data_IF_867752740940
#
_entry.id   IF_867752740940
#
_cell.length_a   1.000
_cell.length_b   1.000
_cell.length_c   1.000
_cell.angle_alpha   90.00
_cell.angle_beta   90.00
_cell.angle_gamma   90.00
#
_symmetry.space_group_name_H-M   'P 1'
#
loop_
_entity.id
_entity.type
_entity.pdbx_description
1 polymer ?
#
# COMPACT_ATOMS: atom_id res chain seq x y z
N UNK A 1 6.33 4.77 -17.29
CA UNK A 1 6.49 6.04 -16.89
C UNK A 1 7.86 6.08 -17.59
N UNK A 2 8.46 7.20 -18.49
CA UNK A 2 9.34 7.67 -19.19
C UNK A 2 10.68 7.58 -18.25
N UNK A 3 11.97 6.54 -18.49
CA UNK A 3 12.66 6.62 -17.56
C UNK A 3 12.51 5.60 -15.78
N UNK A 4 11.55 4.88 -15.91
CA UNK A 4 11.24 3.86 -14.84
C UNK A 4 11.69 2.25 -15.25
N UNK A 5 12.39 1.61 -14.83
CA UNK A 5 12.71 0.35 -15.09
C UNK A 5 12.07 -0.87 -13.84
N UNK A 6 11.24 -1.88 -14.36
CA UNK A 6 11.13 -2.64 -12.98
C UNK A 6 12.02 -3.53 -12.89
N UNK A 7 12.98 -3.95 -12.04
CA UNK A 7 14.35 -4.69 -12.26
C UNK A 7 14.63 -5.75 -10.95
N UNK A 8 13.31 -5.71 -10.22
CA UNK A 8 13.28 -6.89 -9.02
C UNK A 8 12.09 -7.04 -8.68
N UNK A 9 10.92 -8.27 -8.48
CA UNK A 9 9.94 -8.76 -7.60
C UNK A 9 10.40 -9.45 -6.59
N UNK A 10 9.05 -9.36 -5.78
CA UNK A 10 9.53 -9.96 -4.23
C UNK A 10 7.78 -10.39 -3.83
N UNK A 11 7.71 -11.53 -3.28
CA UNK A 11 6.48 -11.92 -2.72
C UNK A 11 6.73 -13.23 -1.85
N UNK A 12 5.85 -13.58 -1.06
CA UNK A 12 5.81 -14.24 0.05
C UNK A 12 5.64 -16.16 -0.78
N UNK A 13 5.37 -15.67 -2.24
CA UNK A 13 4.37 -16.90 -2.51
C UNK A 13 5.23 -16.74 -3.81
N UNK A 14 5.64 -18.28 -4.39
CA UNK A 14 6.90 -18.09 -5.65
C UNK A 14 5.57 -17.90 -6.92
N UNK A 15 4.30 -18.72 -6.84
CA UNK A 15 3.41 -18.63 -7.79
C UNK A 15 3.16 -16.94 -8.28
N UNK A 16 3.03 -16.11 -7.12
CA UNK A 16 2.57 -14.68 -7.31
C UNK A 16 3.93 -14.05 -7.89
N UNK A 17 5.30 -14.38 -7.62
CA UNK A 17 6.58 -13.86 -7.94
C UNK A 17 6.70 -14.25 -9.08
N UNK A 18 6.11 -15.75 -9.79
CA UNK A 18 6.25 -15.95 -11.68
C UNK A 18 5.26 -15.38 -11.83
N UNK A 19 3.92 -14.90 -11.61
CA UNK A 19 2.81 -14.69 -12.26
C UNK A 19 3.07 -13.02 -12.88
N UNK A 20 3.73 -12.57 -11.74
CA UNK A 20 4.06 -11.27 -11.94
C UNK A 20 5.15 -10.74 -12.83
N UNK A 21 6.02 -12.34 -12.79
CA UNK A 21 7.10 -11.65 -13.84
C UNK A 21 7.31 -12.22 -15.29
N UNK A 22 5.76 -12.92 -15.32
CA UNK A 22 5.61 -13.34 -16.55
C UNK A 22 4.87 -12.03 -17.29
N UNK A 23 3.71 -11.70 -16.31
CA UNK A 23 2.94 -10.20 -17.20
C UNK A 23 3.56 -9.08 -17.30
N UNK A 24 4.95 -9.03 -16.25
CA UNK A 24 5.90 -7.63 -16.80
C UNK A 24 6.36 -7.95 -18.28
N UNK A 25 7.26 -9.76 -18.27
CA UNK A 25 7.39 -9.82 -19.62
C UNK A 25 6.90 -9.38 -20.92
N UNK A 26 5.30 -9.71 -20.43
CA UNK A 26 4.44 -9.67 -21.99
C UNK A 26 4.31 -8.08 -21.99
N UNK A 27 4.73 -7.31 -20.98
CA UNK A 27 4.88 -5.57 -21.46
C UNK A 27 6.56 -5.36 -21.58
N UNK A 28 7.27 -6.21 -22.37
CA UNK A 28 8.21 -5.99 -23.08
C UNK A 28 9.56 -5.36 -21.93
N UNK A 29 9.15 -6.18 -20.01
CA UNK A 29 9.97 -6.16 -18.67
C UNK A 29 10.23 -7.38 -18.81
N UNK A 30 11.59 -7.86 -18.48
CA UNK A 30 11.94 -8.98 -18.58
C UNK A 30 12.88 -9.22 -16.97
N UNK A 31 12.33 -9.85 -15.85
CA UNK A 31 12.90 -10.22 -14.52
C UNK A 31 13.90 -11.25 -14.56
N UNK A 32 14.66 -11.28 -14.32
CA UNK A 32 15.84 -12.29 -14.58
C UNK A 32 15.69 -13.30 -13.15
N UNK A 33 15.98 -14.56 -12.64
CA UNK A 33 15.58 -15.07 -12.01
C UNK A 33 16.36 -15.13 -10.86
N UNK A 34 17.37 -14.33 -10.25
CA UNK A 34 17.99 -13.89 -9.96
C UNK A 34 17.40 -12.86 -9.13
N UNK A 35 16.98 -11.77 -9.85
CA UNK A 35 15.35 -11.47 -8.95
C UNK A 35 14.92 -11.01 -8.83
N UNK A 36 14.13 -12.45 -8.50
CA UNK A 36 12.77 -12.99 -8.36
C UNK A 36 13.07 -13.48 -6.46
N UNK A 37 12.56 -12.53 -6.03
CA UNK A 37 12.93 -13.13 -4.01
C UNK A 37 11.08 -14.01 -3.73
N UNK A 38 11.59 -14.33 -3.01
CA UNK A 38 10.31 -15.66 -2.92
C UNK A 38 10.72 -15.78 -1.19
N UNK A 39 9.61 -15.77 -0.23
CA UNK A 39 9.96 -15.82 1.34
C UNK A 39 9.16 -14.66 2.12
N UNK A 40 8.81 -14.48 3.37
CA UNK A 40 8.76 -13.51 4.11
C UNK A 40 9.83 -12.19 4.03
N UNK A 41 11.15 -12.80 4.47
CA UNK A 41 12.34 -11.91 4.06
C UNK A 41 12.81 -11.48 2.77
N UNK A 42 11.71 -11.81 1.55
CA UNK A 42 12.09 -11.40 0.33
C UNK A 42 12.29 -10.06 0.00
N UNK A 43 11.53 -9.15 0.91
CA UNK A 43 11.10 -7.78 1.31
C UNK A 43 12.98 -7.40 1.33
N UNK A 44 13.37 -8.10 1.86
CA UNK A 44 15.21 -7.68 2.18
C UNK A 44 15.71 -8.20 1.13
N UNK A 45 16.25 -8.67 0.82
CA UNK A 45 16.43 -9.43 -0.20
C UNK A 45 16.58 -8.32 -1.82
N UNK A 46 15.16 -7.84 -2.19
CA UNK A 46 14.19 -7.23 -2.93
C UNK A 46 15.31 -6.04 -2.62
N UNK A 47 15.19 -5.36 -1.64
CA UNK A 47 15.72 -3.84 -1.27
C UNK A 47 17.02 -4.21 -1.36
N UNK A 48 18.26 -4.78 -0.78
CA UNK A 48 19.74 -4.94 -1.06
C UNK A 48 19.98 -5.12 -2.50
N UNK A 49 19.02 -5.99 -3.34
CA UNK A 49 19.43 -6.05 -4.82
C UNK A 49 20.03 -4.87 -5.53
N UNK A 50 19.75 -3.24 -4.87
CA UNK A 50 20.39 -2.47 -5.52
C UNK A 50 19.14 -1.33 -6.40
N UNK A 51 17.87 -1.76 -5.91
CA UNK A 51 16.70 -0.44 -6.48
C UNK A 51 16.80 0.92 -6.05
N UNK A 52 16.06 1.73 -6.80
CA UNK A 52 16.11 2.64 -6.33
C UNK A 52 14.60 3.36 -5.39
N UNK A 53 13.82 2.96 -6.15
CA UNK A 53 12.91 2.96 -5.27
C UNK A 53 11.99 1.55 -5.02
N UNK A 54 11.06 1.65 -3.71
CA UNK A 54 10.51 0.38 -3.24
C UNK A 54 9.01 0.51 -4.18
N UNK A 55 7.82 0.21 -4.16
CA UNK A 55 6.71 0.17 -4.27
C UNK A 55 6.20 -1.45 -3.46
N UNK A 56 5.33 -0.90 -2.26
CA UNK A 56 4.92 -2.14 -0.79
C UNK A 56 4.32 -2.12 -1.23
N UNK A 57 3.19 -3.02 -1.67
CA UNK A 57 1.63 -3.43 -1.87
C UNK A 57 1.46 -4.93 -1.18
N UNK A 58 2.63 -5.25 -0.08
CA UNK A 58 1.90 -6.56 0.73
C UNK A 58 0.79 -5.71 1.50
N UNK A 59 0.38 -7.18 2.22
CA UNK A 59 -1.08 -6.99 3.51
C UNK A 59 -0.23 -5.84 4.08
N UNK A 60 -1.38 -4.88 4.46
CA UNK A 60 -0.97 -3.66 5.62
C UNK A 60 -0.55 -3.85 6.74
N UNK A 61 -0.31 -5.08 7.22
CA UNK A 61 0.38 -5.15 9.07
C UNK A 61 2.14 -5.70 8.26
N UNK A 62 2.40 -5.64 7.20
CA UNK A 62 3.70 -6.02 7.18
C UNK A 62 4.52 -4.21 6.49
N UNK A 63 3.87 -3.58 6.37
CA UNK A 63 4.05 -2.39 5.65
C UNK A 63 5.04 -1.42 6.59
N UNK A 64 4.45 -0.87 7.93
CA UNK A 64 5.65 -0.66 8.60
C UNK A 64 7.18 -1.05 8.67
N UNK A 65 7.35 -2.60 8.66
CA UNK A 65 8.80 -3.57 8.87
C UNK A 65 9.25 -3.06 7.56
N UNK A 66 8.83 -3.41 6.50
CA UNK A 66 9.23 -3.05 5.09
C UNK A 66 9.80 -1.56 4.89
N UNK A 67 8.69 -0.64 5.51
CA UNK A 67 8.90 0.81 5.38
C UNK A 67 9.90 1.28 5.74
N UNK A 68 10.01 0.42 7.43
CA UNK A 68 11.41 1.04 8.23
C UNK A 68 12.75 0.16 7.32
N UNK A 69 12.89 -0.44 6.69
CA UNK A 69 13.85 -1.63 6.04
C UNK A 69 14.23 -0.48 5.15
N UNK A 70 13.47 -0.13 4.17
CA UNK A 70 13.38 0.55 2.54
C UNK A 70 13.91 1.32 3.11
N UNK A 71 13.92 2.54 4.33
CA UNK A 71 14.06 4.05 4.43
C UNK A 71 15.42 3.55 5.36
N UNK A 72 16.02 3.01 6.42
CA UNK A 72 17.27 2.49 6.52
C UNK A 72 18.14 2.49 5.17
N UNK A 73 17.61 1.73 4.05
CA UNK A 73 18.77 1.12 2.83
C UNK A 73 18.92 2.76 2.41
N UNK A 74 17.84 3.95 2.26
CA UNK A 74 17.93 4.76 1.61
C UNK A 74 17.29 4.94 0.41
N UNK A 75 16.19 3.92 0.57
CA UNK A 75 15.51 3.99 -0.42
C UNK A 75 14.04 5.05 -0.45
N UNK A 76 13.92 4.99 -2.18
CA UNK A 76 12.89 6.02 -2.28
C UNK A 76 11.47 4.79 -1.98
N UNK A 77 10.59 5.19 -1.75
CA UNK A 77 8.86 4.85 -1.35
C UNK A 77 8.11 4.81 -1.70
N UNK A 78 7.01 3.76 -2.32
CA UNK A 78 5.80 4.13 -2.50
C UNK A 78 4.84 3.00 -1.61
N UNK A 79 3.98 3.16 -0.68
CA UNK A 79 3.68 2.63 -0.15
C UNK A 79 1.73 2.73 -0.41
N UNK A 80 1.34 1.77 -0.45
CA UNK A 80 -0.06 1.21 -0.86
C UNK A 80 -1.23 1.17 0.68
N UNK A 81 -2.25 2.12 0.48
CA UNK A 81 -3.29 2.24 1.55
C UNK A 81 -3.77 0.46 1.83
N UNK A 82 -4.23 0.92 3.11
CA UNK A 82 -3.77 1.25 4.76
C UNK A 82 -2.16 0.99 4.95
N UNK A 83 -1.35 2.34 5.16
CA UNK A 83 0.15 2.13 5.65
C UNK A 83 0.11 1.16 7.01
N UNK A 84 -0.59 0.91 7.45
CA UNK A 84 -0.73 -0.02 9.04
C UNK A 84 -1.97 -0.67 9.15
N UNK A 85 -1.69 -1.15 10.48
CA UNK A 85 -3.31 -1.81 10.69
C UNK A 85 -3.42 -1.30 12.25
N UNK A 86 -2.56 -0.86 12.98
CA UNK A 86 -2.42 -0.77 14.52
C UNK A 86 -1.95 0.54 15.07
N UNK A 87 -1.65 0.87 16.39
CA UNK A 87 -1.16 1.86 16.70
C UNK A 87 0.20 1.45 16.68
N UNK A 88 0.47 0.50 16.89
CA UNK A 88 2.50 -0.10 16.73
C UNK A 88 3.07 0.43 15.38
N UNK A 89 2.14 0.14 14.35
CA UNK A 89 2.75 0.43 12.96
C UNK A 89 2.83 1.76 12.60
N UNK A 90 1.50 2.80 12.91
CA UNK A 90 1.05 4.05 12.84
C UNK A 90 2.46 4.55 13.82
N UNK A 91 2.99 4.34 14.88
CA UNK A 91 3.63 4.81 15.44
C UNK A 91 5.71 4.81 14.28
N UNK A 92 5.56 3.37 14.25
CA UNK A 92 6.84 2.79 13.20
C UNK A 92 6.59 3.83 12.03
N UNK A 93 5.95 3.85 11.23
CA UNK A 93 5.32 4.62 9.84
C UNK A 93 6.06 6.11 10.56
N UNK A 94 5.19 7.19 11.47
CA UNK A 94 5.85 8.15 11.94
C UNK A 94 6.97 8.37 12.07
N UNK A 95 7.85 7.51 13.07
CA UNK A 95 9.00 7.39 13.05
C UNK A 95 9.86 7.67 12.48
N UNK A 96 9.74 5.95 11.28
CA UNK A 96 10.42 6.18 9.81
C UNK A 96 10.56 7.24 8.69
N UNK A 97 9.51 7.94 8.65
CA UNK A 97 9.06 9.06 8.07
C UNK A 97 9.79 10.06 8.20
N UNK A 98 10.15 10.53 9.45
CA UNK A 98 10.90 11.43 9.99
C UNK A 98 12.51 11.16 9.90
N UNK A 99 12.83 10.41 9.76
CA UNK A 99 13.97 9.84 9.07
C UNK A 99 14.34 9.84 7.60
N UNK A 100 13.31 9.96 6.94
CA UNK A 100 13.21 9.77 5.37
C UNK A 100 13.42 11.40 4.42
N UNK A 101 14.26 12.27 5.38
CA UNK A 101 14.18 13.39 5.00
C UNK A 101 14.59 14.02 3.64
N UNK A 102 15.42 12.76 2.90
CA UNK A 102 16.31 12.58 1.53
C UNK A 102 15.34 11.75 0.55
N UNK A 103 14.57 11.57 0.83
CA UNK A 103 13.49 10.42 0.43
C UNK A 103 12.18 10.98 -0.32
N UNK A 104 12.26 10.40 -1.35
CA UNK A 104 10.35 10.45 -2.05
C UNK A 104 9.98 9.21 -1.16
N UNK A 105 8.53 9.80 -0.47
CA UNK A 105 7.83 9.03 0.07
C UNK A 105 6.45 9.38 0.01
N UNK A 106 5.58 8.30 -0.96
CA UNK A 106 4.35 8.86 -1.19
C UNK A 106 3.29 7.27 -0.40
N UNK A 107 2.05 7.83 -0.55
CA UNK A 107 1.02 6.80 -0.24
C UNK A 107 -0.09 6.49 -1.19
N UNK A 108 -0.60 5.41 -1.56
CA UNK A 108 -1.38 5.21 -2.21
C UNK A 108 -2.74 5.50 -2.20
N UNK A 109 -3.32 6.88 -1.35
CA UNK A 109 -4.91 7.56 -1.62
C UNK A 109 -4.82 8.43 -3.07
N UNK A 110 -5.74 7.13 -3.75
CA UNK A 110 -5.68 7.45 -5.30
C UNK A 110 -6.46 8.84 -5.52
N UNK A 111 -7.51 8.62 -4.41
CA UNK A 111 -8.39 9.94 -4.77
C UNK A 111 -7.51 11.27 -4.94
N UNK A 112 -6.70 11.49 -4.01
CA UNK A 112 -5.78 12.61 -4.16
C UNK A 112 -5.23 13.13 -5.80
N UNK A 113 -4.92 11.63 -6.76
CA UNK A 113 -4.65 12.27 -8.00
C UNK A 113 -5.80 12.18 -8.88
N UNK A 114 -7.20 11.48 -8.60
CA UNK A 114 -8.34 11.74 -9.49
C UNK A 114 -8.72 12.69 -9.80
N UNK A 115 -8.70 13.35 -11.07
CA UNK A 115 -9.15 14.51 -11.54
C UNK A 115 -10.73 15.12 -10.94
N UNK A 116 -11.56 14.13 -10.35
CA UNK A 116 -12.60 14.75 -10.37
C UNK A 116 -12.63 15.05 -8.98
N UNK A 117 -11.62 14.60 -8.21
CA UNK A 117 -11.57 14.53 -6.77
C UNK A 117 -10.59 16.32 -6.85
N UNK A 118 -9.81 16.33 -7.44
CA UNK A 118 -8.94 17.31 -7.42
C UNK A 118 -9.77 18.89 -7.92
N UNK A 119 -10.50 18.50 -9.20
CA UNK A 119 -11.92 19.55 -9.33
C UNK A 119 -12.45 19.64 -8.45
N UNK A 120 -13.19 19.30 -7.35
CA UNK A 120 -14.33 19.48 -7.24
C UNK A 120 -13.61 19.79 -5.13
N UNK A 121 -12.47 19.59 -5.23
CA UNK A 121 -11.43 20.00 -3.87
C UNK A 121 -10.93 21.29 -4.22
N UNK A 122 -10.70 21.93 -5.18
CA UNK A 122 -10.63 23.11 -5.86
C UNK A 122 -11.66 24.24 -5.65
N UNK A 123 -12.79 23.51 -6.60
CA UNK A 123 -13.95 23.96 -6.73
C UNK A 123 -14.68 24.64 -5.19
N UNK A 124 -14.78 23.74 -3.90
CA UNK A 124 -14.61 23.97 -2.59
C UNK A 124 -14.00 24.94 -1.77
N UNK A 125 -12.84 24.74 -1.90
CA UNK A 125 -11.72 25.68 -1.46
C UNK A 125 -12.21 27.37 -1.92
N UNK A 126 -12.57 27.29 -3.44
CA UNK A 126 -12.80 28.87 -4.08
C UNK A 126 -13.84 29.19 -3.26
N UNK A 127 -15.05 28.44 -2.27
CA UNK A 127 -15.78 28.56 -1.83
C UNK A 127 -17.58 28.17 -2.21
N UNK A 128 -17.17 27.51 -3.35
CA UNK A 128 -18.67 27.45 -4.23
C UNK A 128 -19.84 26.73 -2.88
N UNK A 129 -19.47 26.38 -2.44
CA UNK A 129 -20.67 25.44 -0.88
C UNK A 129 -20.68 26.34 0.22
N UNK A 130 -19.56 27.56 0.20
CA UNK A 130 -19.19 28.50 1.50
C UNK A 130 -18.86 27.45 2.98
N UNK A 131 -18.48 27.85 3.76
CA UNK A 131 -17.77 27.11 4.94
C UNK A 131 -18.29 25.32 5.34
N UNK A 132 -17.35 24.61 5.81
CA UNK A 132 -17.46 22.96 5.44
C UNK A 132 -18.16 23.19 7.32
N UNK A 133 -19.36 23.37 7.89
CA UNK A 133 -19.46 22.85 8.70
C UNK A 133 -19.53 21.50 9.59
N UNK A 134 -19.41 20.26 9.05
CA UNK A 134 -19.66 19.08 9.40
C UNK A 134 -19.53 18.14 7.80
N UNK A 135 -19.45 17.38 8.05
CA UNK A 135 -20.14 15.88 7.16
C UNK A 135 -19.97 14.42 7.62
N UNK A 136 -20.70 13.88 6.52
CA UNK A 136 -20.92 12.43 6.91
C UNK A 136 -20.11 11.62 5.61
N UNK A 137 -19.51 10.38 6.28
CA UNK A 137 -19.10 9.63 4.93
C UNK A 137 -19.66 8.07 5.25
N UNK A 138 -19.31 7.44 4.13
CA UNK A 138 -20.41 6.37 4.22
C UNK A 138 -18.95 5.41 3.77
N UNK A 139 -19.01 3.92 3.51
CA UNK A 139 -18.43 2.76 3.00
C UNK A 139 -19.62 1.73 2.94
N UNK A 140 -20.55 1.62 1.89
CA UNK A 140 -21.38 0.92 2.34
C UNK A 140 -21.53 -0.09 0.96
N UNK A 141 -20.68 -1.18 1.77
CA UNK A 141 -20.00 -2.70 0.95
C UNK A 141 -20.88 -3.64 1.18
N UNK A 142 -20.79 -5.02 0.10
CA UNK A 142 -21.02 -6.45 0.44
C UNK A 142 -19.63 -6.93 0.78
N UNK A 143 -19.95 -7.87 1.14
CA UNK A 143 -18.44 -9.11 1.19
C UNK A 143 -17.50 -8.82 0.43
N UNK A 144 -16.15 -8.55 0.75
CA UNK A 144 -15.09 -8.82 -0.23
C UNK A 144 -14.58 -10.22 -0.50
N UNK A 145 -13.88 -10.16 -1.77
CA UNK A 145 -13.40 -11.50 -1.78
C UNK A 145 -12.64 -12.17 -1.02
N UNK A 146 -12.98 -13.78 -0.89
CA UNK A 146 -12.44 -14.54 -0.02
C UNK A 146 -11.50 -15.65 -0.89
N UNK A 147 -10.75 -16.45 -0.16
CA UNK A 147 -10.32 -17.11 -0.80
C UNK A 147 -10.66 -18.93 -0.06
N UNK A 148 -10.95 -19.97 -0.43
CA UNK A 148 -11.08 -21.08 0.25
C UNK A 148 -9.70 -21.30 0.19
N UNK A 149 -10.00 -22.10 1.66
CA UNK A 149 -8.46 -22.59 1.77
C UNK A 149 -8.27 -23.70 0.88
N UNK A 150 -7.30 -24.10 0.77
CA UNK A 150 -6.74 -25.59 0.36
C UNK A 150 -6.03 -26.32 0.71
N UNK A 151 -6.11 -27.31 0.62
CA UNK A 151 -6.06 -28.67 1.83
C UNK A 151 -4.46 -28.89 2.08
N UNK A 152 -3.51 -28.78 1.57
CA UNK A 152 -2.21 -28.06 1.47
C UNK A 152 -1.87 -26.77 2.20
N UNK A 153 -2.24 -26.32 2.48
CA UNK A 153 -2.13 -25.02 2.99
C UNK A 153 -2.38 -24.74 4.41
N UNK A 154 -1.41 -24.61 5.02
CA UNK A 154 -0.86 -24.06 6.38
C UNK A 154 -1.91 -23.53 7.04
N UNK A 155 -2.20 -23.20 8.21
CA UNK A 155 -3.08 -21.85 8.76
C UNK A 155 -2.42 -20.35 8.31
N UNK A 156 -0.69 -20.52 8.38
CA UNK A 156 -0.14 -18.96 8.38
C UNK A 156 -0.26 -18.48 6.94
N UNK A 157 -0.44 -19.91 5.49
CA UNK A 157 -0.14 -19.35 4.52
C UNK A 157 -1.59 -19.24 3.84
N UNK A 158 -2.52 -19.93 4.49
CA UNK A 158 -4.08 -19.57 4.09
C UNK A 158 -4.42 -17.91 4.42
N UNK A 159 -4.04 -17.37 5.85
CA UNK A 159 -4.52 -16.64 6.50
C UNK A 159 -3.40 -15.12 5.85
N UNK A 160 -2.69 -15.27 4.88
CA UNK A 160 -1.93 -14.33 3.90
C UNK A 160 -2.34 -13.87 2.84
N UNK A 161 -2.86 -15.72 2.04
CA UNK A 161 -3.88 -15.63 1.02
C UNK A 161 -4.96 -15.36 1.04
N UNK A 162 -5.19 -15.03 2.15
CA UNK A 162 -6.91 -14.70 2.19
C UNK A 162 -7.08 -13.08 2.90
N UNK A 163 -5.34 -12.49 3.18
CA UNK A 163 -5.45 -11.50 4.19
C UNK A 163 -6.42 -10.44 4.52
N UNK A 164 -7.31 -9.75 3.57
CA UNK A 164 -8.40 -9.47 3.63
C UNK A 164 -9.42 -9.34 4.30
N UNK A 165 -9.73 -10.81 5.28
CA UNK A 165 -10.70 -11.54 6.07
C UNK A 165 -9.95 -11.80 7.37
N UNK A 166 -8.79 -11.32 7.65
CA UNK A 166 -8.02 -11.33 8.53
C UNK A 166 -7.91 -9.92 9.53
N UNK A 167 -8.89 -9.48 10.38
CA UNK A 167 -8.28 -8.21 11.19
C UNK A 167 -7.18 -7.96 11.38
N UNK A 168 -6.04 -8.68 11.74
CA UNK A 168 -4.73 -8.36 12.17
C UNK A 168 -4.18 -8.36 11.16
N UNK A 169 -4.07 -8.38 9.88
CA UNK A 169 -3.51 -8.61 8.70
C UNK A 169 -4.10 -7.08 8.06
N UNK A 170 -5.37 -6.85 7.75
CA UNK A 170 -5.94 -6.07 6.83
C UNK A 170 -6.06 -4.37 8.12
N UNK A 171 -6.77 -4.70 9.55
CA UNK A 171 -7.27 -3.74 10.06
C UNK A 171 -8.60 -3.80 9.91
N UNK A 172 -9.54 -4.70 9.38
CA UNK A 172 -10.88 -4.48 8.79
C UNK A 172 -11.48 -3.25 8.28
N UNK A 173 -12.72 -3.82 7.98
CA UNK A 173 -13.43 -2.66 7.26
C UNK A 173 -12.72 -1.08 7.31
N UNK A 174 -12.77 -0.63 8.66
CA UNK A 174 -12.82 0.68 8.94
C UNK A 174 -10.84 0.85 8.11
N UNK A 175 -10.32 0.55 8.40
CA UNK A 175 -9.10 0.60 8.44
C UNK A 175 -8.55 0.47 6.49
N UNK A 176 -8.81 -0.76 5.91
CA UNK A 176 -8.88 -1.17 4.92
C UNK A 176 -9.76 -0.45 3.53
N UNK A 177 -10.86 -0.55 4.44
CA UNK A 177 -11.84 -0.14 3.37
C UNK A 177 -12.33 1.78 3.63
N UNK A 178 -13.15 1.80 4.50
CA UNK A 178 -13.50 3.08 5.05
C UNK A 178 -12.45 4.30 5.02
N UNK A 179 -11.25 4.26 5.39
CA UNK A 179 -10.12 5.12 5.39
C UNK A 179 -10.54 5.93 4.13
N UNK A 180 -10.94 5.47 2.79
CA UNK A 180 -10.82 5.98 1.55
C UNK A 180 -11.65 7.13 1.48
N UNK A 181 -13.04 7.29 2.27
CA UNK A 181 -13.93 8.15 2.73
C UNK A 181 -13.57 9.23 3.88
N UNK A 182 -13.21 8.86 4.94
CA UNK A 182 -12.20 9.61 5.95
C UNK A 182 -11.38 10.39 5.16
N UNK A 183 -10.20 9.71 4.41
CA UNK A 183 -9.13 10.43 3.89
C UNK A 183 -9.81 11.69 3.32
N UNK A 184 -10.89 11.65 1.82
CA UNK A 184 -11.05 12.76 1.24
C UNK A 184 -11.95 13.27 2.35
N UNK A 185 -12.76 13.24 3.40
CA UNK A 185 -13.74 14.17 4.62
C UNK A 185 -12.13 14.63 4.99
N UNK A 186 -10.97 14.96 5.46
CA UNK A 186 -10.35 15.08 6.06
C UNK A 186 -9.47 16.30 5.15
N UNK A 187 -9.41 15.56 4.09
CA UNK A 187 -8.66 16.65 3.08
C UNK A 187 -9.37 17.27 2.37
N UNK A 188 -10.76 17.43 2.62
CA UNK A 188 -12.12 18.39 2.20
C UNK A 188 -12.46 19.37 3.11
N UNK A 189 -12.31 18.92 4.41
CA UNK A 189 -12.45 20.16 5.73
C UNK A 189 -11.16 20.32 6.13
N UNK A 190 -10.16 19.94 5.69
CA UNK A 190 -8.88 20.86 6.68
C UNK A 190 -8.59 20.15 8.16
N UNK A 191 -9.88 19.22 8.80
CA UNK A 191 -9.88 18.67 9.99
C UNK A 191 -9.04 17.66 9.89
N UNK A 192 -8.55 17.67 11.52
CA UNK A 192 -7.65 16.43 11.41
C UNK A 192 -8.60 15.85 12.54
N UNK A 193 -8.90 14.38 12.74
CA UNK A 193 -9.48 13.17 13.36
C UNK A 193 -8.76 13.38 14.95
#
# INVERSE_FOLDING_TARGET
ANGVTVVAVADTFKERVDALADKLKEKGCNIPEDKRFVGLDAYKQLIDSGVDVVIIATPPVFRPVHFQYAVEKGKHCFLEKPICVDPVGYRTIMATAKQAKNLCVVTGTQRHHQRNYVESYKKIMEGAIGEITGGVVYWNQSMLWFRERQKDWNDCEYMIKDWVNWKWLSGDHIVEQHVHNIDVFTWFSGLKP
#
